data_IF_512697028672
#
_entry.id   IF_512697028672
#
_cell.length_a   1.000
_cell.length_b   1.000
_cell.length_c   1.000
_cell.angle_alpha   90.00
_cell.angle_beta   90.00
_cell.angle_gamma   90.00
#
_symmetry.space_group_name_H-M   'P 1'
#
loop_
_entity.id
_entity.type
_entity.pdbx_description
1 polymer ?
#
# COMPACT_ATOMS: atom_id res chain seq x y z
N UNK A 1 -48.71 20.80 41.21
CA UNK A 1 -49.12 21.84 39.89
C UNK A 1 -49.05 20.71 38.79
N UNK A 2 -50.41 20.69 38.47
CA UNK A 2 -50.47 19.46 37.23
C UNK A 2 -49.46 19.16 36.03
N UNK A 3 -48.88 18.30 36.27
CA UNK A 3 -47.58 17.86 35.34
C UNK A 3 -47.96 18.17 33.50
N UNK A 4 -47.57 18.21 32.74
CA UNK A 4 -47.81 18.69 31.10
C UNK A 4 -47.46 17.46 30.66
N UNK A 5 -48.67 16.82 29.48
CA UNK A 5 -48.31 15.50 28.61
C UNK A 5 -47.38 16.14 27.70
N UNK A 6 -46.53 15.56 26.71
CA UNK A 6 -45.85 15.78 25.66
C UNK A 6 -47.16 16.09 24.62
N UNK A 7 -48.00 15.33 24.36
CA UNK A 7 -48.98 16.22 23.16
C UNK A 7 -48.94 17.65 23.48
N UNK A 8 -50.08 18.08 24.98
CA UNK A 8 -49.77 19.10 24.96
C UNK A 8 -49.16 19.90 24.78
N UNK A 9 -47.91 19.96 25.43
CA UNK A 9 -46.68 20.52 24.81
C UNK A 9 -46.75 20.88 23.49
N UNK A 10 -46.43 20.04 22.58
CA UNK A 10 -46.21 20.11 21.65
C UNK A 10 -47.10 20.54 20.59
N UNK A 11 -48.46 20.61 20.66
CA UNK A 11 -49.52 20.64 20.36
C UNK A 11 -49.68 22.32 20.27
N UNK A 12 -49.20 23.10 21.68
CA UNK A 12 -49.44 24.11 21.83
C UNK A 12 -48.03 25.08 21.64
N UNK A 13 -46.86 24.42 20.95
CA UNK A 13 -45.54 25.07 21.46
C UNK A 13 -45.25 26.08 20.36
N UNK A 14 -46.10 25.95 19.15
CA UNK A 14 -45.92 27.06 18.20
C UNK A 14 -46.94 28.42 18.57
N UNK A 15 -47.55 28.17 19.13
CA UNK A 15 -48.57 28.99 19.44
C UNK A 15 -48.11 29.96 21.21
N UNK A 16 -47.22 29.20 22.03
CA UNK A 16 -47.02 30.14 23.18
C UNK A 16 -45.33 31.19 22.86
N UNK A 17 -45.36 32.11 23.47
CA UNK A 17 -44.40 32.99 23.46
C UNK A 17 -43.02 32.10 24.08
N UNK A 18 -41.83 32.63 23.86
CA UNK A 18 -40.18 31.48 24.12
C UNK A 18 -40.44 31.65 25.32
N UNK A 19 -40.71 32.27 26.49
CA UNK A 19 -40.77 32.75 28.00
C UNK A 19 -42.33 31.38 28.30
N UNK A 20 -42.75 31.14 27.53
CA UNK A 20 -44.18 30.47 27.74
C UNK A 20 -43.54 28.85 27.42
N UNK A 21 -42.94 28.75 26.41
CA UNK A 21 -42.50 27.47 26.33
C UNK A 21 -41.09 26.73 27.13
N UNK A 22 -40.36 27.89 27.49
CA UNK A 22 -39.26 27.47 28.73
C UNK A 22 -39.98 27.14 29.62
N UNK A 23 -40.87 27.71 30.22
CA UNK A 23 -41.74 27.68 31.33
C UNK A 23 -42.34 26.28 30.92
N UNK A 24 -42.90 26.00 30.69
CA UNK A 24 -44.03 24.22 30.04
C UNK A 24 -42.94 23.66 30.22
N UNK A 25 -41.77 23.56 29.40
CA UNK A 25 -40.86 22.64 29.48
C UNK A 25 -40.22 21.77 30.98
N UNK A 26 -40.37 22.87 31.75
CA UNK A 26 -40.44 22.43 33.27
C UNK A 26 -41.41 21.23 33.99
N UNK A 27 -42.26 21.55 33.28
CA UNK A 27 -43.73 20.51 33.77
C UNK A 27 -44.04 18.75 32.87
N UNK A 28 -42.79 18.62 32.03
CA UNK A 28 -43.36 18.01 31.02
C UNK A 28 -43.14 16.09 32.03
N UNK A 29 -44.26 15.13 31.88
CA UNK A 29 -44.03 14.52 32.41
C UNK A 29 -43.59 13.22 31.56
N UNK A 30 -43.47 13.29 30.06
CA UNK A 30 -43.44 12.61 29.17
C UNK A 30 -42.69 13.39 27.86
N UNK A 31 -41.83 12.68 26.98
CA UNK A 31 -40.86 13.39 25.90
C UNK A 31 -41.71 12.09 24.34
N UNK A 32 -41.32 13.32 23.37
CA UNK A 32 -42.14 12.68 22.33
C UNK A 32 -41.49 11.29 21.95
N UNK A 33 -40.80 11.52 20.39
CA UNK A 33 -40.29 10.51 19.65
C UNK A 33 -39.20 11.78 19.49
N UNK A 34 -37.89 10.83 18.77
CA UNK A 34 -36.37 11.66 18.75
C UNK A 34 -37.00 12.86 17.78
N UNK A 35 -37.89 12.79 16.81
CA UNK A 35 -37.63 13.66 15.45
C UNK A 35 -38.23 14.77 16.30
N UNK A 36 -39.48 14.52 17.05
CA UNK A 36 -40.17 15.42 18.18
C UNK A 36 -39.50 16.89 19.06
N UNK A 37 -38.84 15.59 19.72
CA UNK A 37 -37.92 16.03 20.69
C UNK A 37 -36.42 17.32 20.19
N UNK A 38 -36.03 16.40 19.02
CA UNK A 38 -35.03 17.04 18.13
C UNK A 38 -35.31 18.78 17.44
N UNK A 39 -36.50 18.47 16.61
CA UNK A 39 -37.56 19.56 16.15
C UNK A 39 -37.84 20.98 17.51
N UNK A 40 -38.49 20.37 18.38
CA UNK A 40 -38.50 21.43 19.70
C UNK A 40 -37.47 21.98 20.31
N UNK A 41 -36.20 21.01 20.25
CA UNK A 41 -34.58 21.49 20.48
C UNK A 41 -33.76 22.91 19.76
N UNK A 42 -34.42 22.37 18.30
CA UNK A 42 -33.93 23.61 17.13
C UNK A 42 -34.71 24.58 17.43
N UNK A 43 -36.07 24.82 17.74
CA UNK A 43 -36.66 25.83 17.95
C UNK A 43 -36.53 26.45 19.05
N UNK A 44 -36.25 25.42 20.08
CA UNK A 44 -35.49 26.39 21.35
C UNK A 44 -34.52 26.81 21.43
N UNK A 45 -33.85 26.33 21.01
CA UNK A 45 -32.19 26.86 21.03
C UNK A 45 -32.38 28.63 20.40
N UNK A 46 -32.90 28.71 19.35
CA UNK A 46 -33.20 29.74 18.39
C UNK A 46 -34.18 31.19 19.11
N UNK A 47 -34.83 30.65 20.16
CA UNK A 47 -36.05 31.25 21.19
C UNK A 47 -35.00 32.27 21.69
N UNK A 48 -33.60 33.12 21.56
CA UNK A 48 -33.20 33.42 22.47
C UNK A 48 -32.92 33.69 23.49
N UNK A 49 -32.73 34.95 24.50
CA UNK A 49 -32.66 34.47 25.80
C UNK A 49 -32.97 33.16 26.62
N UNK A 50 -31.87 32.33 27.03
CA UNK A 50 -32.58 31.29 27.72
C UNK A 50 -32.80 29.48 26.86
N UNK A 51 -33.23 30.26 25.65
CA UNK A 51 -33.30 29.26 24.65
C UNK A 51 -32.27 28.17 24.55
N UNK A 52 -30.97 28.31 24.25
CA UNK A 52 -30.38 27.05 24.70
C UNK A 52 -29.88 26.37 25.58
N UNK A 53 -30.30 26.78 26.73
CA UNK A 53 -30.61 26.18 28.24
C UNK A 53 -31.38 25.20 28.23
N UNK A 54 -32.52 25.77 27.53
CA UNK A 54 -34.25 25.26 27.26
C UNK A 54 -33.71 24.06 26.45
N UNK A 55 -33.02 24.09 25.48
CA UNK A 55 -32.80 23.11 24.61
C UNK A 55 -32.13 21.78 24.78
N UNK A 56 -30.74 22.46 25.49
CA UNK A 56 -30.34 21.32 26.39
C UNK A 56 -30.68 20.63 27.44
N UNK A 57 -31.54 21.59 28.16
CA UNK A 57 -32.36 20.72 29.78
C UNK A 57 -33.84 19.40 28.59
N UNK A 58 -34.06 19.87 27.72
CA UNK A 58 -35.23 19.14 27.17
C UNK A 58 -34.58 17.93 26.58
N UNK A 59 -33.14 18.27 26.10
CA UNK A 59 -32.48 16.76 25.39
C UNK A 59 -31.98 15.89 26.30
N UNK A 60 -31.47 16.53 27.50
CA UNK A 60 -31.08 15.42 28.47
C UNK A 60 -31.98 14.82 29.45
N UNK A 61 -33.00 15.19 29.48
CA UNK A 61 -34.21 14.99 30.22
C UNK A 61 -34.71 13.61 29.14
N UNK A 62 -35.04 14.19 27.98
CA UNK A 62 -35.61 13.21 26.95
C UNK A 62 -34.38 11.71 26.75
N UNK A 63 -33.49 12.02 26.61
CA UNK A 63 -32.38 11.17 26.51
C UNK A 63 -32.54 9.89 28.66
N UNK A 64 -32.56 10.80 29.39
CA UNK A 64 -32.48 9.88 30.98
C UNK A 64 -34.04 9.15 30.90
N UNK A 65 -34.81 9.73 29.78
CA UNK A 65 -36.25 9.08 29.74
C UNK A 65 -36.36 7.98 28.45
N UNK A 66 -35.16 7.81 28.04
CA UNK A 66 -34.79 6.49 27.57
C UNK A 66 -35.55 7.31 25.91
N UNK A 67 -35.40 8.20 25.55
CA UNK A 67 -35.71 8.68 24.65
C UNK A 67 -34.79 8.58 23.55
N UNK A 68 -34.38 8.33 22.02
CA UNK A 68 -33.57 7.94 21.64
C UNK A 68 -33.74 8.90 20.05
N UNK A 69 -32.18 8.99 19.65
CA UNK A 69 -32.34 10.17 18.33
C UNK A 69 -31.72 9.37 17.65
N UNK A 70 -31.98 9.51 16.04
CA UNK A 70 -31.56 9.27 14.96
C UNK A 70 -30.32 10.40 14.70
N UNK A 71 -29.20 9.73 13.30
CA UNK A 71 -28.19 10.76 12.82
C UNK A 71 -28.94 11.84 12.26
N UNK A 72 -30.19 12.01 11.75
CA UNK A 72 -30.67 13.16 11.06
C UNK A 72 -31.26 13.63 12.15
N UNK A 73 -31.67 13.13 13.42
CA UNK A 73 -32.18 13.93 14.50
C UNK A 73 -30.87 15.01 15.18
N UNK A 74 -30.11 14.93 14.81
CA UNK A 74 -28.46 15.14 15.33
C UNK A 74 -28.06 16.15 14.69
N UNK A 75 -27.69 15.53 13.76
CA UNK A 75 -27.81 16.74 12.48
C UNK A 75 -28.77 18.43 12.12
N UNK A 76 -29.99 17.47 12.06
CA UNK A 76 -30.92 19.06 12.83
C UNK A 76 -30.82 19.71 13.75
N UNK A 77 -30.41 19.39 15.03
CA UNK A 77 -30.26 19.91 16.26
C UNK A 77 -28.39 20.55 16.27
N UNK A 78 -27.77 19.88 14.84
CA UNK A 78 -26.57 20.96 15.54
C UNK A 78 -26.58 21.90 14.21
N UNK A 79 -27.81 22.27 13.72
CA UNK A 79 -27.88 23.02 12.53
C UNK A 79 -28.33 24.27 13.67
N UNK A 80 -29.15 24.48 14.44
CA UNK A 80 -29.97 24.83 15.61
C UNK A 80 -28.60 25.28 16.36
N UNK A 81 -27.60 25.27 16.78
CA UNK A 81 -26.39 25.73 17.12
C UNK A 81 -26.37 25.55 18.28
N UNK A 82 -26.86 23.94 18.81
CA UNK A 82 -27.18 23.33 20.25
C UNK A 82 -25.46 22.92 20.68
N UNK A 83 -25.21 23.26 21.53
CA UNK A 83 -23.78 23.59 22.20
C UNK A 83 -23.44 21.80 21.89
N UNK A 84 -22.00 21.40 21.54
CA UNK A 84 -21.52 20.11 21.31
C UNK A 84 -21.58 18.78 22.32
N UNK A 85 -21.47 19.37 23.63
CA UNK A 85 -21.75 18.53 24.92
C UNK A 85 -23.08 17.66 24.43
N UNK A 86 -24.13 18.72 24.62
CA UNK A 86 -25.50 18.79 24.73
C UNK A 86 -25.84 17.75 23.28
N UNK A 87 -24.90 17.57 22.00
CA UNK A 87 -25.03 16.91 20.84
C UNK A 87 -24.52 15.27 21.00
N UNK A 88 -22.97 15.73 21.49
CA UNK A 88 -22.83 14.58 21.84
C UNK A 88 -23.25 13.46 23.08
N UNK A 89 -24.36 14.04 23.70
CA UNK A 89 -25.19 13.44 24.62
C UNK A 89 -26.40 12.81 23.75
N UNK A 90 -27.00 13.52 22.42
CA UNK A 90 -27.98 12.81 22.27
C UNK A 90 -27.68 11.77 21.24
N UNK A 91 -25.93 12.12 20.48
CA UNK A 91 -25.38 10.92 19.95
C UNK A 91 -25.12 9.42 20.32
N UNK A 92 -24.95 9.75 21.54
CA UNK A 92 -24.61 8.68 22.36
C UNK A 92 -25.83 7.52 22.07
N UNK A 93 -26.77 8.06 21.98
CA UNK A 93 -28.52 7.56 22.07
C UNK A 93 -28.65 6.85 20.39
N UNK A 94 -27.92 7.01 19.82
CA UNK A 94 -28.26 6.79 17.99
C UNK A 94 -27.65 4.57 18.27
N UNK A 95 -27.87 4.58 17.44
CA UNK A 95 -28.05 3.04 17.69
C UNK A 95 -27.42 2.13 16.52
N UNK A 96 -27.97 2.88 15.17
CA UNK A 96 -27.31 2.86 13.36
C UNK A 96 -26.28 3.09 13.06
N UNK A 97 -25.41 2.83 12.84
CA UNK A 97 -24.09 3.36 12.29
C UNK A 97 -24.16 4.01 11.54
N UNK A 98 -23.17 5.28 11.41
CA UNK A 98 -23.59 6.53 10.62
C UNK A 98 -23.22 6.05 9.35
N UNK A 99 -23.60 6.97 8.49
CA UNK A 99 -23.30 7.16 6.86
C UNK A 99 -21.81 7.82 7.21
N UNK A 100 -20.85 8.49 5.62
CA UNK A 100 -19.95 8.72 5.61
C UNK A 100 -20.50 10.45 5.59
N UNK A 101 -21.51 10.39 4.74
CA UNK A 101 -21.97 11.59 4.35
C UNK A 101 -22.82 12.39 6.26
N UNK A 102 -23.14 11.74 6.82
CA UNK A 102 -23.44 12.03 8.19
C UNK A 102 -22.56 12.67 8.67
N UNK A 103 -20.97 11.90 8.81
CA UNK A 103 -19.95 12.20 9.22
C UNK A 103 -19.64 13.35 8.95
N UNK A 104 -19.52 13.89 7.40
CA UNK A 104 -18.95 14.45 7.05
C UNK A 104 -19.77 16.10 7.36
N UNK A 105 -21.17 15.76 7.66
CA UNK A 105 -21.80 16.54 7.85
C UNK A 105 -21.91 17.46 9.45
N UNK A 106 -21.44 16.24 10.33
CA UNK A 106 -21.32 16.34 11.61
C UNK A 106 -19.85 17.22 11.73
N UNK A 107 -18.92 17.26 10.81
CA UNK A 107 -17.49 17.72 11.09
C UNK A 107 -17.35 18.88 11.71
N UNK A 108 -18.24 19.80 11.18
CA UNK A 108 -18.55 20.94 11.56
C UNK A 108 -18.83 21.41 12.81
N UNK A 109 -19.36 20.21 14.01
CA UNK A 109 -19.89 20.72 15.08
C UNK A 109 -19.48 19.57 15.74
N UNK A 110 -18.67 18.95 15.87
CA UNK A 110 -18.08 17.91 16.83
C UNK A 110 -16.37 18.08 16.65
N UNK A 111 -15.67 18.40 17.83
CA UNK A 111 -14.18 18.04 17.95
C UNK A 111 -13.95 16.91 16.96
N UNK A 112 -12.38 16.72 16.93
CA UNK A 112 -11.81 16.10 16.54
C UNK A 112 -11.57 14.53 17.02
N UNK A 113 -11.85 14.32 18.62
CA UNK A 113 -11.45 13.44 19.13
C UNK A 113 -12.67 12.34 19.06
N UNK A 114 -14.09 13.35 19.48
CA UNK A 114 -15.73 12.36 18.81
C UNK A 114 -15.40 12.42 17.00
N UNK A 115 -14.87 12.93 15.94
CA UNK A 115 -15.02 12.65 14.76
C UNK A 115 -14.00 11.13 14.38
N UNK A 116 -12.84 11.26 15.04
CA UNK A 116 -11.90 10.23 15.10
C UNK A 116 -12.58 8.70 15.42
N UNK A 117 -13.29 8.93 16.66
CA UNK A 117 -14.51 7.98 17.09
C UNK A 117 -15.75 7.39 15.88
N UNK A 118 -16.04 8.34 15.68
CA UNK A 118 -17.46 7.86 14.56
C UNK A 118 -16.88 7.20 13.10
N UNK A 119 -15.61 7.89 12.80
CA UNK A 119 -15.07 7.21 11.50
C UNK A 119 -14.54 6.05 11.92
N UNK A 120 -14.04 5.74 13.00
CA UNK A 120 -13.48 4.13 13.74
C UNK A 120 -14.73 3.39 13.72
N UNK A 121 -15.62 3.77 14.09
CA UNK A 121 -16.89 2.80 14.59
C UNK A 121 -17.90 2.24 12.95
N UNK A 122 -17.27 3.39 12.13
CA UNK A 122 -18.17 3.29 10.87
C UNK A 122 -17.73 2.23 10.11
N UNK A 123 -17.94 0.92 9.41
CA UNK A 123 -17.76 0.13 8.77
C UNK A 123 -17.73 0.50 7.50
N UNK A 124 -16.50 0.37 6.70
CA UNK A 124 -15.89 0.32 5.64
C UNK A 124 -14.85 1.56 5.40
N UNK A 125 -14.95 2.21 6.11
CA UNK A 125 -14.32 3.97 6.36
C UNK A 125 -15.03 4.65 5.55
N UNK A 126 -14.52 6.12 5.43
CA UNK A 126 -15.01 6.78 4.34
C UNK A 126 -14.44 7.03 2.81
N UNK A 127 -15.43 6.88 2.05
CA UNK A 127 -14.96 7.45 0.79
C UNK A 127 -14.00 8.34 0.72
N UNK A 128 -12.84 8.09 -0.74
CA UNK A 128 -12.01 9.65 -0.76
C UNK A 128 -12.96 10.86 -0.82
N UNK A 129 -14.23 10.99 -1.62
CA UNK A 129 -14.70 12.08 -1.11
C UNK A 129 -15.39 12.72 -0.13
N UNK A 130 -15.79 11.59 0.79
CA UNK A 130 -16.06 11.83 1.83
C UNK A 130 -15.02 12.33 2.76
N UNK A 131 -13.80 11.80 2.73
CA UNK A 131 -13.09 12.53 3.07
C UNK A 131 -12.11 14.07 2.77
N UNK A 132 -12.49 13.49 1.13
CA UNK A 132 -12.03 15.09 1.30
C UNK A 132 -13.01 16.46 1.33
N UNK A 133 -14.34 15.69 2.06
CA UNK A 133 -15.07 16.94 2.37
C UNK A 133 -15.05 17.39 3.67
N UNK A 134 -14.00 16.93 4.53
CA UNK A 134 -13.52 16.93 5.79
C UNK A 134 -12.81 17.76 5.26
N UNK A 135 -12.87 19.27 6.77
CA UNK A 135 -12.08 20.56 6.29
C UNK A 135 -11.09 20.07 7.31
N UNK A 136 -9.64 20.35 6.35
CA UNK A 136 -8.51 20.42 7.69
C UNK A 136 -8.47 21.25 9.30
N UNK A 137 -9.67 22.36 9.16
CA UNK A 137 -10.09 22.52 10.33
C UNK A 137 -10.98 21.94 11.10
N UNK A 138 -11.55 21.24 10.87
CA UNK A 138 -12.70 20.09 11.80
C UNK A 138 -11.52 19.04 12.40
N UNK A 139 -10.56 18.55 11.28
CA UNK A 139 -9.92 17.07 11.82
C UNK A 139 -7.92 17.69 11.15
N UNK A 140 -7.38 17.34 12.05
CA UNK A 140 -5.97 17.06 11.72
C UNK A 140 -5.35 15.91 10.59
N UNK A 141 -5.21 16.00 9.53
CA UNK A 141 -4.54 15.10 8.53
C UNK A 141 -4.18 13.91 9.25
N UNK A 142 -3.25 13.93 10.34
CA UNK A 142 -2.36 12.83 10.57
C UNK A 142 -3.57 12.18 12.22
N UNK A 143 -4.98 12.73 12.34
CA UNK A 143 -5.90 12.19 13.15
C UNK A 143 -6.80 11.49 12.09
N UNK A 144 -6.99 11.96 10.99
CA UNK A 144 -8.23 11.45 10.32
C UNK A 144 -7.25 10.27 9.88
N UNK A 145 -6.25 10.20 9.14
CA UNK A 145 -5.70 9.16 8.41
C UNK A 145 -5.19 7.85 9.58
N UNK A 146 -5.54 8.12 10.67
CA UNK A 146 -5.03 7.17 11.86
C UNK A 146 -6.58 6.72 12.55
N UNK A 147 -7.60 7.73 12.06
CA UNK A 147 -8.85 7.03 12.00
C UNK A 147 -9.25 6.17 10.96
N UNK A 148 -8.75 6.83 10.04
CA UNK A 148 -9.45 5.43 8.88
C UNK A 148 -7.95 4.66 8.64
N UNK A 149 -7.21 4.38 8.71
CA UNK A 149 -6.17 3.25 9.10
C UNK A 149 -6.76 2.66 10.04
N UNK A 150 -7.46 2.73 11.17
CA UNK A 150 -8.29 1.97 12.00
C UNK A 150 -9.49 1.33 11.81
N UNK A 151 -10.05 1.99 10.75
CA UNK A 151 -11.36 1.80 10.36
C UNK A 151 -11.40 -0.39 10.08
N UNK A 152 -12.95 -1.04 10.45
CA UNK A 152 -12.84 -1.73 9.79
C UNK A 152 -14.62 -1.66 8.60
N UNK A 153 -14.21 -2.42 7.58
CA UNK A 153 -13.27 -3.06 6.95
C UNK A 153 -11.96 -2.38 6.61
N UNK A 154 -10.85 -3.06 6.44
CA UNK A 154 -9.51 -2.26 5.90
C UNK A 154 -10.08 -1.87 4.76
N UNK A 155 -8.67 -0.67 4.87
CA UNK A 155 -8.79 0.05 3.23
C UNK A 155 -8.60 -0.03 1.97
N UNK A 156 -9.46 0.32 1.25
CA UNK A 156 -9.04 0.27 -0.29
C UNK A 156 -8.16 0.92 -1.01
N UNK A 157 -7.42 0.54 -1.72
CA UNK A 157 -6.16 1.27 -2.56
C UNK A 157 -6.54 2.56 -2.64
N UNK A 158 -7.60 3.00 -3.43
CA UNK A 158 -8.34 4.57 -3.51
C UNK A 158 -7.94 4.93 -2.82
N UNK A 159 -8.57 4.65 -0.91
CA UNK A 159 -8.79 4.86 0.02
C UNK A 159 -7.00 5.54 0.79
N UNK A 160 -6.51 4.58 0.48
CA UNK A 160 -4.71 4.83 0.51
C UNK A 160 -4.13 5.64 -0.05
N UNK A 161 -4.18 5.73 -0.97
CA UNK A 161 -3.53 6.80 -1.86
C UNK A 161 -4.15 8.17 -1.52
N UNK A 162 -5.34 8.42 -1.31
CA UNK A 162 -6.37 9.56 -0.83
C UNK A 162 -5.59 9.98 0.36
N UNK A 163 -4.97 9.14 1.17
CA UNK A 163 -4.10 9.43 2.40
C UNK A 163 -2.85 9.57 2.57
N UNK A 164 -2.53 9.22 1.31
CA UNK A 164 -0.43 9.42 1.26
C UNK A 164 0.05 10.29 1.79
N UNK A 165 -0.85 11.68 1.66
CA UNK A 165 -0.08 12.87 2.39
C UNK A 165 0.00 13.08 3.76
N UNK A 166 -1.43 12.62 4.19
CA UNK A 166 -1.67 12.61 5.55
C UNK A 166 -0.75 11.49 6.36
N UNK A 167 -0.44 10.63 6.21
CA UNK A 167 0.05 9.67 7.29
C UNK A 167 1.34 9.72 7.31
N UNK A 168 1.95 9.12 7.85
CA UNK A 168 3.94 8.84 8.39
C UNK A 168 3.75 7.48 7.28
N UNK A 169 4.99 7.68 6.83
CA UNK A 169 5.15 6.28 6.27
C UNK A 169 5.04 4.80 6.83
N UNK A 170 5.07 4.81 8.00
CA UNK A 170 5.09 3.31 8.93
C UNK A 170 3.41 3.18 9.16
N UNK A 171 2.26 4.33 9.22
CA UNK A 171 1.37 3.96 8.97
C UNK A 171 0.76 3.87 7.81
N UNK A 172 0.79 4.26 6.88
CA UNK A 172 0.58 4.56 5.29
C UNK A 172 0.96 2.49 5.01
N UNK A 173 3.02 2.78 5.57
CA UNK A 173 3.15 1.35 4.51
C UNK A 173 2.18 0.13 5.59
N UNK A 174 1.67 0.37 6.80
CA UNK A 174 0.97 -0.77 7.56
C UNK A 174 -0.31 -0.73 6.44
N UNK A 175 -1.04 0.52 6.20
CA UNK A 175 -2.01 0.47 5.42
C UNK A 175 -2.41 -0.43 4.59
N UNK A 176 -1.05 -0.38 3.35
CA UNK A 176 -0.85 -0.96 1.79
C UNK A 176 -0.50 -2.40 2.71
N UNK A 177 0.13 -2.78 3.17
CA UNK A 177 -0.15 -4.54 3.46
C UNK A 177 -0.90 -5.02 3.59
N UNK A 178 -1.87 -4.00 4.56
CA UNK A 178 -3.04 -4.70 5.70
C UNK A 178 -4.09 -4.21 4.08
N UNK A 179 -4.01 -3.60 3.01
CA UNK A 179 -5.05 -3.70 2.10
C UNK A 179 -6.19 -4.72 1.50
N UNK A 180 -7.24 -4.00 1.22
CA UNK A 180 -8.14 -5.31 1.73
C UNK A 180 -8.00 -6.13 0.00
N UNK A 181 -7.74 -5.04 -0.70
CA UNK A 181 -7.81 -5.52 -2.40
C UNK A 181 -6.19 -5.02 -3.06
N UNK A 182 -5.91 -5.92 -3.67
CA UNK A 182 -4.30 -5.61 -4.75
C UNK A 182 -4.36 -4.25 -5.07
N UNK A 183 -3.11 -3.79 -5.14
CA UNK A 183 -3.08 -2.41 -5.38
C UNK A 183 -3.18 -2.91 -7.42
N UNK A 184 -3.24 -2.39 -8.35
CA UNK A 184 -2.93 -1.44 -9.50
C UNK A 184 -1.55 -1.24 -9.74
N UNK A 185 -0.75 -1.90 -10.98
CA UNK A 185 0.61 -1.06 -11.30
C UNK A 185 0.68 0.53 -11.22
N UNK A 186 0.12 1.20 -11.44
CA UNK A 186 -0.35 2.79 -11.26
C UNK A 186 -0.32 3.18 -9.81
N UNK A 187 -1.40 3.00 -9.04
CA UNK A 187 -1.24 3.12 -7.56
C UNK A 187 -0.14 2.96 -6.93
N UNK A 188 0.43 1.45 -7.40
CA UNK A 188 2.08 1.43 -6.03
C UNK A 188 3.32 2.27 -7.19
N UNK A 189 3.08 2.36 -8.14
CA UNK A 189 4.28 3.56 -8.87
C UNK A 189 4.01 4.72 -8.08
N UNK A 190 2.97 5.10 -7.47
CA UNK A 190 2.35 6.24 -7.17
C UNK A 190 3.01 6.36 -5.79
N UNK A 191 2.96 5.85 -5.08
CA UNK A 191 3.33 4.74 -3.43
C UNK A 191 5.04 5.12 -3.16
N UNK A 192 5.82 4.98 -3.97
CA UNK A 192 7.32 4.43 -4.14
C UNK A 192 7.77 5.43 -2.72
N UNK A 193 7.72 7.00 -3.03
CA UNK A 193 7.92 7.52 -1.86
C UNK A 193 7.59 7.92 -0.64
N UNK A 194 6.23 7.01 -0.38
CA UNK A 194 5.54 7.81 0.74
C UNK A 194 6.08 6.33 1.63
N UNK A 195 5.86 5.09 1.10
CA UNK A 195 5.79 3.81 1.91
C UNK A 195 7.38 3.02 1.69
N UNK A 196 7.42 2.33 3.09
CA UNK A 196 8.76 1.64 3.06
C UNK A 196 8.85 0.42 1.82
N UNK A 197 9.97 -0.01 1.71
CA UNK A 197 10.43 -0.93 0.24
C UNK A 197 9.81 -2.30 0.63
N UNK A 198 9.55 -2.86 2.03
CA UNK A 198 8.99 -3.69 2.29
C UNK A 198 7.52 -3.96 1.98
N UNK A 199 7.02 -2.85 2.47
CA UNK A 199 5.13 -2.84 1.93
C UNK A 199 5.31 -2.50 0.19
N UNK A 200 6.33 -2.06 -0.19
CA UNK A 200 6.09 -1.84 -1.89
C UNK A 200 5.93 -2.93 -2.51
N UNK A 201 7.32 -4.26 -1.55
CA UNK A 201 7.72 -5.70 -2.18
C UNK A 201 5.74 -6.13 -2.02
N UNK A 202 5.90 -6.19 -0.96
CA UNK A 202 4.45 -6.48 -0.58
C UNK A 202 3.11 -6.26 -1.56
N UNK A 203 2.96 -5.07 -1.77
CA UNK A 203 2.02 -4.63 -2.95
C UNK A 203 2.52 -4.87 -4.78
N UNK A 204 3.50 -5.13 -4.46
CA UNK A 204 4.35 -5.85 -6.17
C UNK A 204 4.01 -7.36 -6.52
N UNK A 205 3.85 -8.20 -5.24
CA UNK A 205 4.14 -9.76 -4.65
C UNK A 205 2.59 -9.71 -5.19
N UNK A 206 1.51 -8.64 -4.61
CA UNK A 206 0.13 -9.41 -4.67
C UNK A 206 -0.68 -8.10 -5.83
N UNK A 207 0.26 -7.48 -6.68
CA UNK A 207 -0.28 -7.06 -8.08
C UNK A 207 -0.94 -8.55 -9.25
N UNK A 208 -2.16 -8.17 -9.79
CA UNK A 208 -2.62 -9.43 -10.29
C UNK A 208 -2.50 -8.56 -11.75
N UNK A 209 -2.24 -7.68 -11.84
CA UNK A 209 -2.45 -7.00 -13.49
C UNK A 209 -0.55 -6.37 -13.90
N UNK A 210 -0.14 -6.78 -15.09
CA UNK A 210 1.29 -6.74 -15.71
C UNK A 210 1.52 -5.40 -15.53
N UNK A 211 2.81 -5.40 -15.27
CA UNK A 211 3.58 -3.80 -15.01
C UNK A 211 4.05 -3.86 -16.74
N UNK A 212 4.23 -2.38 -16.60
CA UNK A 212 4.94 -1.53 -17.99
C UNK A 212 6.23 -1.92 -17.84
N UNK A 213 7.07 -1.23 -18.54
CA UNK A 213 8.48 -1.18 -19.29
C UNK A 213 8.75 -0.05 -18.15
N UNK A 214 8.00 0.88 -18.31
CA UNK A 214 8.35 2.33 -17.59
C UNK A 214 8.02 2.12 -16.10
N UNK A 215 6.71 1.46 -15.66
CA UNK A 215 6.43 1.59 -14.38
C UNK A 215 7.52 -0.03 -13.61
N UNK A 216 8.42 -0.66 -13.88
CA UNK A 216 9.48 -1.72 -13.47
C UNK A 216 10.69 -0.66 -13.66
N UNK A 217 11.06 0.10 -14.62
CA UNK A 217 11.69 1.16 -14.36
C UNK A 217 11.92 2.16 -12.76
N UNK A 218 10.23 2.54 -12.84
CA UNK A 218 10.17 3.43 -11.51
C UNK A 218 10.19 2.57 -10.69
N UNK A 219 10.17 1.39 -10.29
CA UNK A 219 10.84 0.74 -8.93
C UNK A 219 11.95 0.33 -8.62
N UNK A 220 12.39 0.04 -9.39
CA UNK A 220 14.10 -0.39 -9.57
C UNK A 220 14.38 0.13 -8.12
N UNK A 221 14.44 1.17 -7.43
CA UNK A 221 15.09 1.25 -6.31
C UNK A 221 14.40 1.03 -5.15
N UNK A 222 13.00 0.95 -5.24
CA UNK A 222 11.81 1.08 -4.33
C UNK A 222 11.37 -0.18 -3.66
N UNK A 223 12.01 -1.26 -4.16
CA UNK A 223 11.10 -2.39 -3.99
C UNK A 223 12.71 -3.59 -3.93
N UNK A 224 12.43 -4.39 -3.47
CA UNK A 224 13.25 -6.23 -3.46
C UNK A 224 13.13 -7.04 -4.57
N UNK A 225 14.68 -7.57 -4.76
CA UNK A 225 14.95 -8.04 -5.74
C UNK A 225 13.83 -9.35 -6.50
N UNK A 226 12.65 -10.00 -5.48
CA UNK A 226 12.14 -11.06 -5.65
C UNK A 226 10.87 -10.30 -6.01
N UNK A 227 10.34 -8.43 -5.63
CA UNK A 227 9.28 -8.67 -6.18
C UNK A 227 9.19 -7.55 -7.58
N UNK A 228 10.80 -6.86 -7.75
CA UNK A 228 11.08 -6.44 -8.91
C UNK A 228 10.89 -7.61 -10.19
N UNK A 229 11.59 -8.58 -10.04
CA UNK A 229 11.96 -9.48 -10.80
C UNK A 229 10.42 -10.24 -10.85
N UNK A 230 9.67 -10.25 -10.25
CA UNK A 230 8.00 -10.50 -10.65
C UNK A 230 7.65 -9.50 -11.11
N UNK A 231 7.85 -8.40 -11.20
CA UNK A 231 7.03 -7.70 -12.44
C UNK A 231 7.65 -7.41 -13.36
N UNK A 232 8.81 -7.62 -13.89
CA UNK A 232 9.52 -7.76 -15.18
C UNK A 232 8.96 -9.40 -15.76
N UNK A 233 8.82 -10.42 -14.95
CA UNK A 233 7.68 -11.38 -15.54
C UNK A 233 6.77 -11.30 -15.99
N UNK A 234 5.92 -10.15 -14.81
CA UNK A 234 4.57 -10.35 -15.46
C UNK A 234 4.22 -9.09 -16.91
N UNK A 235 5.41 -8.31 -17.02
CA UNK A 235 5.32 -7.44 -18.38
C UNK A 235 4.63 -8.55 -19.53
N UNK A 236 3.94 -7.62 -20.25
CA UNK A 236 3.81 -7.86 -21.53
C UNK A 236 4.29 -7.62 -22.83
N UNK A 237 4.35 -5.84 -22.50
CA UNK A 237 5.36 -5.33 -23.22
C UNK A 237 7.21 -5.55 -23.39
N UNK A 238 7.45 -5.70 -24.33
CA UNK A 238 9.11 -5.66 -24.84
C UNK A 238 10.04 -4.33 -23.94
N UNK A 239 11.19 -4.43 -23.35
CA UNK A 239 11.97 -3.44 -22.88
C UNK A 239 12.76 -3.15 -23.45
N UNK A 240 13.28 -2.26 -23.74
CA UNK A 240 14.99 -1.56 -24.62
C UNK A 240 15.66 -2.16 -23.72
N UNK A 241 16.80 -2.38 -25.13
CA UNK A 241 18.01 -2.40 -24.18
C UNK A 241 18.42 -1.49 -23.47
N UNK A 242 18.15 -0.14 -23.46
CA UNK A 242 18.78 0.58 -21.89
C UNK A 242 18.06 -0.12 -20.62
N UNK A 243 16.65 0.21 -20.61
CA UNK A 243 15.70 -0.48 -18.99
C UNK A 243 16.14 -1.89 -19.23
N UNK A 244 16.71 -2.88 -20.09
CA UNK A 244 17.34 -3.78 -19.31
C UNK A 244 18.36 -3.86 -18.65
N UNK A 245 18.94 -3.00 -19.52
CA UNK A 245 20.75 -2.39 -19.03
C UNK A 245 20.42 -2.11 -17.23
N UNK A 246 19.53 -1.24 -17.31
CA UNK A 246 19.05 -0.72 -16.01
C UNK A 246 18.29 -1.94 -14.82
N UNK A 247 17.78 -3.26 -15.00
CA UNK A 247 17.59 -4.26 -14.16
C UNK A 247 18.89 -5.40 -14.35
N UNK A 248 19.92 -4.98 -14.89
CA UNK A 248 20.88 -5.65 -14.64
C UNK A 248 21.33 -5.15 -12.82
N UNK A 249 21.79 -6.70 -12.75
CA UNK A 249 21.79 -7.00 -11.04
C UNK A 249 20.84 -6.58 -9.87
N UNK A 250 19.90 -6.07 -10.19
CA UNK A 250 18.48 -5.97 -9.85
C UNK A 250 17.37 -6.95 -9.53
N UNK A 251 17.73 -7.98 -10.57
CA UNK A 251 17.09 -9.02 -10.98
C UNK A 251 16.87 -10.22 -10.61
N UNK A 252 16.82 -11.17 -11.39
CA UNK A 252 17.06 -12.92 -11.15
C UNK A 252 17.25 -13.08 -12.47
N UNK A 253 18.21 -14.22 -12.82
CA UNK A 253 18.36 -14.25 -14.02
C UNK A 253 17.59 -14.74 -14.87
N UNK A 254 16.44 -15.66 -14.32
CA UNK A 254 14.98 -16.18 -15.46
C UNK A 254 14.32 -14.79 -15.56
N UNK A 255 13.82 -13.41 -14.96
CA UNK A 255 13.76 -12.23 -15.31
C UNK A 255 13.93 -11.22 -16.12
N UNK A 256 15.56 -11.57 -15.92
CA UNK A 256 15.98 -10.78 -17.12
C UNK A 256 16.73 -11.55 -18.53
N UNK A 257 16.98 -12.92 -18.07
CA UNK A 257 16.62 -13.26 -19.54
C UNK A 257 15.08 -13.38 -20.41
N UNK A 258 14.22 -13.28 -19.72
CA UNK A 258 12.90 -12.95 -20.29
C UNK A 258 12.59 -11.54 -21.04
N UNK A 259 13.56 -10.14 -20.13
CA UNK A 259 13.47 -9.31 -21.08
C UNK A 259 14.37 -9.46 -21.89
N UNK A 260 15.52 -9.43 -21.40
CA UNK A 260 16.19 -9.99 -23.05
C UNK A 260 15.06 -10.42 -24.44
N UNK A 261 15.27 -11.15 -24.05
CA UNK A 261 14.29 -12.27 -24.91
C UNK A 261 13.37 -11.71 -25.60
N UNK A 262 12.67 -10.94 -25.05
CA UNK A 262 11.06 -9.90 -25.46
C UNK A 262 11.60 -9.29 -26.38
N UNK A 263 13.34 -8.51 -25.96
CA UNK A 263 13.48 -7.52 -26.52
C UNK A 263 13.36 -7.10 -28.49
N UNK A 264 13.05 -6.37 -28.78
CA UNK A 264 12.71 -6.36 -30.07
C UNK A 264 13.74 -5.09 -30.97
N UNK A 265 14.19 -4.31 -29.68
CA UNK A 265 15.44 -3.64 -30.51
C UNK A 265 16.79 -4.22 -30.28
N UNK A 266 17.74 -4.26 -31.19
CA UNK A 266 19.00 -4.49 -30.94
C UNK A 266 19.88 -4.19 -30.22
N UNK A 267 20.47 -5.23 -29.67
CA UNK A 267 21.72 -4.84 -28.50
C UNK A 267 23.31 -4.22 -29.12
N UNK A 268 23.77 -2.96 -28.37
CA UNK A 268 24.83 -2.82 -29.05
C UNK A 268 25.98 -4.18 -28.51
N UNK A 269 27.64 -4.07 -29.22
CA UNK A 269 28.71 -5.23 -28.55
C UNK A 269 28.37 -5.41 -27.07
N UNK A 270 28.69 -3.79 -26.44
CA UNK A 270 28.85 -3.43 -25.05
C UNK A 270 27.88 -3.56 -24.20
N UNK A 271 26.45 -3.70 -24.43
CA UNK A 271 25.24 -4.14 -23.95
C UNK A 271 25.18 -5.78 -23.51
N UNK A 272 25.94 -6.34 -24.99
CA UNK A 272 25.90 -7.81 -25.01
C UNK A 272 26.85 -8.32 -24.24
N UNK A 273 28.00 -7.62 -24.03
CA UNK A 273 29.45 -8.18 -23.27
C UNK A 273 28.67 -8.27 -21.62
N UNK A 274 27.67 -7.11 -21.76
CA UNK A 274 27.41 -6.39 -19.82
C UNK A 274 26.15 -7.73 -19.57
N UNK A 275 25.59 -8.16 -20.32
CA UNK A 275 24.98 -9.71 -19.95
C UNK A 275 25.27 -10.53 -19.93
N UNK A 276 27.00 -11.25 -19.91
CA UNK A 276 27.98 -12.05 -19.98
C UNK A 276 27.59 -12.31 -18.49
N UNK A 277 26.73 -13.66 -17.90
CA UNK A 277 26.99 -14.00 -16.50
C UNK A 277 25.82 -13.57 -16.01
N UNK A 278 24.85 -13.32 -16.68
CA UNK A 278 23.66 -12.29 -15.99
C UNK A 278 22.25 -12.81 -16.33
N UNK A 279 22.66 -13.56 -17.57
CA UNK A 279 21.50 -14.67 -17.84
C UNK A 279 21.85 -15.26 -18.81
N UNK A 280 20.99 -16.78 -19.16
CA UNK A 280 21.00 -17.69 -19.31
C UNK A 280 21.41 -17.56 -21.15
N UNK A 281 22.12 -19.11 -21.34
CA UNK A 281 22.77 -18.80 -22.71
C UNK A 281 21.82 -18.86 -24.27
N UNK A 282 20.63 -18.95 -23.75
CA UNK A 282 19.52 -18.85 -24.72
C UNK A 282 18.96 -17.31 -25.15
N UNK A 283 19.38 -16.87 -23.85
CA UNK A 283 18.87 -15.23 -23.84
C UNK A 283 20.23 -14.45 -24.31
N UNK A 284 21.18 -15.09 -24.02
CA UNK A 284 22.92 -14.50 -24.50
C UNK A 284 22.90 -14.62 -25.82
N UNK A 285 22.80 -15.65 -26.38
CA UNK A 285 22.48 -15.99 -28.18
C UNK A 285 21.67 -15.55 -28.71
N UNK A 286 20.16 -15.18 -27.98
CA UNK A 286 19.76 -14.49 -29.48
C UNK A 286 19.95 -12.64 -29.07
N UNK A 287 20.29 -12.07 -27.72
CA UNK A 287 21.37 -10.99 -27.53
C UNK A 287 22.10 -10.97 -29.10
N UNK A 288 22.69 -11.76 -28.95
CA UNK A 288 24.16 -11.90 -29.83
C UNK A 288 23.64 -11.62 -31.08
N UNK A 289 22.79 -12.53 -31.68
CA UNK A 289 22.40 -12.30 -32.86
C UNK A 289 21.58 -11.23 -33.17
N UNK A 290 20.94 -10.51 -32.29
CA UNK A 290 20.19 -9.74 -32.61
C UNK A 290 20.97 -7.88 -32.65
N UNK A 291 22.61 -8.16 -32.25
CA UNK A 291 23.54 -7.03 -32.29
C UNK A 291 23.40 -6.01 -33.43
N UNK A 292 23.40 -5.19 -33.06
CA UNK A 292 23.48 -3.87 -34.35
C UNK A 292 25.05 -3.43 -34.06
N UNK A 293 25.71 -3.74 -34.96
CA UNK A 293 27.45 -3.41 -35.13
C UNK A 293 28.38 -4.47 -35.08
N UNK A 294 29.40 -4.21 -35.21
CA UNK A 294 30.50 -5.36 -34.91
C UNK A 294 31.11 -5.56 -33.44
N UNK A 295 31.29 -6.97 -32.68
CA UNK A 295 31.93 -7.12 -31.65
C UNK A 295 33.52 -6.23 -31.85
N UNK A 296 34.04 -6.04 -31.42
CA UNK A 296 35.95 -5.89 -30.81
C UNK A 296 36.37 -6.82 -31.07
N UNK A 297 37.48 -7.11 -31.33
CA UNK A 297 38.11 -8.86 -30.71
C UNK A 297 38.25 -8.74 -29.78
N UNK A 298 38.17 -8.32 -28.15
CA UNK A 298 37.88 -8.36 -27.04
C UNK A 298 36.92 -8.80 -26.35
N UNK A 299 35.79 -8.24 -27.31
CA UNK A 299 34.05 -8.37 -27.06
C UNK A 299 34.22 -10.26 -27.47
N UNK A 300 34.53 -10.46 -28.07
CA UNK A 300 34.53 -11.75 -28.74
C UNK A 300 35.24 -12.75 -28.29
N UNK A 301 36.50 -12.56 -27.58
CA UNK A 301 37.11 -12.86 -26.50
C UNK A 301 36.41 -13.40 -25.56
N UNK A 302 35.40 -12.54 -24.54
CA UNK A 302 35.17 -12.11 -23.18
C UNK A 302 33.96 -13.18 -23.84
N UNK A 303 33.26 -13.56 -24.87
CA UNK A 303 31.83 -14.37 -25.69
C UNK A 303 32.46 -15.69 -25.66
N UNK A 304 33.79 -15.96 -26.32
CA UNK A 304 34.14 -17.53 -26.73
C UNK A 304 34.70 -17.89 -25.19
N UNK A 305 34.97 -17.09 -24.10
CA UNK A 305 35.42 -17.78 -22.71
C UNK A 305 34.43 -18.30 -22.01
N UNK A 306 33.02 -17.36 -22.43
CA UNK A 306 31.80 -17.94 -22.03
C UNK A 306 31.01 -19.03 -22.43
N UNK A 307 31.46 -19.35 -23.69
CA UNK A 307 31.11 -20.52 -24.23
C UNK A 307 30.26 -20.34 -25.92
N UNK A 308 30.71 -19.16 -26.33
CA UNK A 308 29.93 -18.79 -28.01
C UNK A 308 31.63 -18.96 -29.02
N UNK A 309 30.45 -19.53 -29.79
CA UNK A 309 32.08 -19.66 -30.88
C UNK A 309 31.58 -19.23 -32.45
N UNK A 310 33.16 -18.00 -32.37
CA UNK A 310 32.15 -17.22 -33.87
C UNK A 310 33.56 -18.31 -34.83
N UNK A 311 32.67 -18.79 -36.00
CA UNK A 311 33.31 -18.92 -36.96
C UNK A 311 32.92 -17.80 -38.13
N UNK A 312 34.64 -17.48 -38.91
CA UNK A 312 34.93 -16.39 -39.75
C UNK A 312 34.08 -14.90 -39.00
N UNK A 313 34.05 -14.65 -38.19
CA UNK A 313 33.49 -13.56 -37.48
C UNK A 313 31.92 -13.18 -37.82
N UNK A 314 30.88 -14.88 -38.03
CA UNK A 314 29.91 -15.02 -38.01
C UNK A 314 29.41 -15.73 -36.97
N UNK A 315 28.27 -15.67 -36.20
CA UNK A 315 28.04 -16.59 -34.69
C UNK A 315 27.52 -17.67 -35.22
N UNK A 316 27.57 -18.81 -35.05
CA UNK A 316 27.59 -20.12 -35.30
C UNK A 316 26.29 -20.49 -33.62
N UNK A 317 25.55 -21.32 -34.16
CA UNK A 317 24.78 -21.53 -32.56
C UNK A 317 25.05 -23.08 -32.53
N UNK A 318 26.20 -23.38 -31.69
CA UNK A 318 26.20 -24.44 -31.26
C UNK A 318 25.31 -25.51 -30.98
N UNK A 319 23.93 -25.34 -30.75
CA UNK A 319 22.82 -26.21 -30.15
C UNK A 319 21.39 -26.14 -31.18
N UNK A 320 21.65 -26.50 -32.53
CA UNK A 320 21.32 -26.87 -33.37
C UNK A 320 21.04 -28.83 -33.33
N UNK A 321 20.90 -29.09 -32.46
CA UNK A 321 20.37 -30.46 -31.67
C UNK A 321 19.32 -31.18 -32.87
N UNK A 322 20.10 -31.74 -34.48
CA UNK A 322 19.66 -32.96 -34.92
C UNK A 322 20.56 -34.40 -35.00
N UNK A 323 19.75 -35.08 -34.14
CA UNK A 323 20.06 -36.27 -34.41
C UNK A 323 19.80 -36.37 -35.97
N UNK A 324 21.29 -37.16 -36.22
CA UNK A 324 21.13 -37.69 -37.73
C UNK A 324 22.99 -38.63 -37.94
N UNK A 325 22.86 -39.66 -37.29
CA UNK A 325 23.36 -40.32 -37.24
C UNK A 325 23.83 -40.29 -38.71
N UNK A 326 25.57 -40.17 -39.03
CA UNK A 326 26.63 -40.68 -39.61
C UNK A 326 28.04 -40.74 -39.21
N UNK A 327 29.03 -41.38 -40.19
CA UNK A 327 30.08 -40.84 -39.49
C UNK A 327 30.68 -39.61 -40.06
N UNK A 328 31.45 -38.44 -39.84
CA UNK A 328 32.51 -37.43 -40.51
C UNK A 328 33.61 -37.80 -39.87
N UNK A 329 34.40 -38.16 -40.40
CA UNK A 329 36.07 -37.75 -40.86
C UNK A 329 36.52 -36.97 -40.08
N UNK A 330 37.73 -37.41 -39.18
CA UNK A 330 38.56 -35.93 -38.88
C UNK A 330 39.16 -35.44 -39.47
N UNK A 331 38.98 -33.47 -39.11
CA UNK A 331 39.90 -32.23 -39.57
C UNK A 331 39.62 -31.92 -38.12
N UNK A 332 41.09 -31.21 -37.75
CA UNK A 332 41.60 -30.68 -37.31
C UNK A 332 40.96 -29.43 -36.45
N UNK A 333 41.79 -29.39 -34.72
CA UNK A 333 41.67 -28.09 -34.28
C UNK A 333 40.83 -27.10 -33.71
N UNK A 334 40.48 -27.14 -32.51
CA UNK A 334 40.71 -26.59 -31.30
C UNK A 334 39.72 -26.02 -30.46
N UNK A 335 38.28 -26.82 -30.35
CA UNK A 335 37.36 -26.37 -29.54
C UNK A 335 37.14 -28.01 -28.69
N UNK A 336 37.65 -29.06 -27.90
CA UNK A 336 37.23 -29.89 -27.66
C UNK A 336 37.87 -30.21 -26.42
N UNK A 337 38.32 -29.34 -25.27
CA UNK A 337 39.41 -29.94 -24.77
C UNK A 337 38.59 -29.16 -23.03
N UNK A 338 37.05 -28.55 -23.34
CA UNK A 338 36.72 -28.15 -22.11
C UNK A 338 35.59 -28.85 -21.19
N UNK A 339 35.48 -29.88 -21.56
CA UNK A 339 33.82 -31.20 -21.58
C UNK A 339 34.62 -32.39 -20.89
N UNK A 340 35.81 -32.61 -20.76
CA UNK A 340 35.94 -33.81 -20.13
C UNK A 340 36.80 -33.88 -18.72
N UNK A 341 36.58 -32.55 -17.96
CA UNK A 341 37.45 -32.32 -16.68
C UNK A 341 36.36 -32.42 -15.28
N UNK A 342 35.13 -33.32 -15.46
CA UNK A 342 33.93 -33.46 -14.48
C UNK A 342 33.47 -34.85 -14.19
N UNK A 343 34.04 -35.75 -14.12
CA UNK A 343 33.69 -36.81 -14.23
C UNK A 343 34.65 -37.82 -13.29
N UNK A 344 35.09 -37.84 -12.37
CA UNK A 344 36.03 -38.38 -11.84
C UNK A 344 36.49 -37.85 -9.91
N UNK A 345 35.65 -37.97 -9.32
CA UNK A 345 35.36 -37.20 -7.89
C UNK A 345 35.31 -38.55 -6.84
N UNK A 346 36.29 -38.83 -6.25
CA UNK A 346 36.23 -39.40 -4.93
C UNK A 346 35.81 -38.81 -3.90
N UNK A 347 34.78 -39.63 -3.05
CA UNK A 347 34.48 -39.31 -1.69
C UNK A 347 35.40 -39.34 -0.67
N UNK A 348 36.00 -38.23 0.27
CA UNK A 348 36.68 -38.75 1.47
C UNK A 348 35.86 -37.39 2.49
N UNK A 349 35.27 -37.93 3.70
CA UNK A 349 34.94 -36.98 4.46
C UNK A 349 36.14 -37.09 5.20
N UNK A 350 36.41 -35.49 5.83
CA UNK A 350 36.84 -34.98 6.88
C UNK A 350 36.30 -34.11 7.42
N UNK A 351 36.49 -33.93 8.57
CA UNK A 351 35.60 -33.07 10.34
C UNK A 351 36.43 -31.80 10.11
N UNK A 352 36.30 -30.87 10.16
CA UNK A 352 36.92 -29.48 10.44
C UNK A 352 36.09 -28.63 10.08
N UNK A 353 36.04 -27.98 11.83
CA UNK A 353 34.97 -26.36 11.61
C UNK A 353 36.07 -25.36 11.57
N UNK A 354 35.80 -24.23 10.81
CA UNK A 354 36.61 -23.70 10.17
C UNK A 354 35.48 -22.49 10.61
N UNK A 355 35.31 -21.43 11.81
CA UNK A 355 34.83 -20.18 11.70
C UNK A 355 35.33 -19.41 10.65
N UNK A 356 34.60 -18.61 9.53
CA UNK A 356 35.23 -17.96 8.70
C UNK A 356 34.75 -16.68 9.33
N UNK A 357 35.64 -15.52 9.54
CA UNK A 357 35.48 -14.18 9.94
C UNK A 357 34.46 -13.36 8.68
N UNK A 358 33.61 -12.65 9.19
CA UNK A 358 32.86 -11.65 8.17
C UNK A 358 33.68 -10.62 8.06
N UNK A 359 34.20 -10.22 6.97
CA UNK A 359 34.60 -8.96 6.19
C UNK A 359 33.35 -7.87 6.47
N UNK A 360 34.14 -6.88 7.10
CA UNK A 360 32.35 -5.73 7.00
C UNK A 360 32.01 -5.74 5.57
N UNK A 361 30.52 -5.43 4.92
CA UNK A 361 30.19 -5.18 3.66
C UNK A 361 30.34 -3.96 3.57
N UNK A 362 30.95 -2.90 2.78
CA UNK A 362 30.17 -1.57 2.33
C UNK A 362 29.38 -1.68 1.13
N UNK A 363 27.92 -0.78 1.40
CA UNK A 363 26.98 -1.16 0.52
C UNK A 363 27.36 0.67 0.21
N UNK A 364 26.73 0.98 -0.89
CA UNK A 364 26.42 2.51 -1.25
C UNK A 364 24.91 2.61 -1.48
N UNK A 365 24.21 3.04 -0.55
CA UNK A 365 22.38 3.57 -0.92
C UNK A 365 22.08 5.03 -1.05
N UNK A 366 21.33 5.65 -2.11
CA UNK A 366 20.89 7.03 -1.74
C UNK A 366 22.49 7.67 -2.05
N UNK A 367 23.10 7.91 -2.65
CA UNK A 367 24.14 8.72 -2.67
C UNK A 367 25.28 8.80 -1.01
N UNK A 368 24.93 7.93 -0.22
CA UNK A 368 25.93 7.54 1.14
C UNK A 368 26.44 6.15 1.43
N UNK A 369 27.32 6.24 1.81
CA UNK A 369 28.21 5.07 2.41
C UNK A 369 27.48 4.67 3.33
N UNK A 370 27.13 3.31 3.63
CA UNK A 370 26.61 2.97 4.76
C UNK A 370 27.43 1.76 5.63
N UNK A 371 28.43 2.07 6.63
CA UNK A 371 28.99 1.10 7.46
C UNK A 371 27.73 0.21 8.34
N UNK A 372 27.81 -1.03 8.26
CA UNK A 372 27.15 -2.23 9.22
C UNK A 372 27.96 -2.97 9.77
N UNK A 373 27.69 -3.09 11.12
CA UNK A 373 27.81 -4.47 12.03
C UNK A 373 26.43 -5.28 12.27
N UNK A 374 26.95 -6.32 11.69
CA UNK A 374 25.60 -7.12 12.41
C UNK A 374 26.00 -7.85 13.35
N UNK A 375 25.73 -7.19 14.46
CA UNK A 375 25.78 -7.92 15.86
C UNK A 375 24.90 -8.46 16.23
N UNK A 376 23.85 -9.57 15.65
CA UNK A 376 23.02 -10.50 16.81
C UNK A 376 22.83 -11.86 15.37
N UNK A 377 24.07 -12.70 16.00
CA UNK A 377 23.40 -14.43 16.01
C UNK A 377 24.07 -14.65 17.53
N UNK A 378 23.50 -15.17 18.31
CA UNK A 378 23.67 -15.89 19.86
C UNK A 378 23.93 -16.92 19.51
N UNK A 379 25.18 -17.79 19.20
CA UNK A 379 25.30 -18.72 19.51
C UNK A 379 25.24 -19.42 20.98
N UNK A 380 23.72 -20.17 21.02
CA UNK A 380 23.46 -20.83 22.47
C UNK A 380 24.07 -22.32 22.49
N UNK A 381 24.80 -22.35 23.05
CA UNK A 381 25.86 -23.48 23.62
C UNK A 381 25.09 -24.37 24.57
N UNK A 382 24.31 -25.64 24.13
CA UNK A 382 23.80 -26.55 24.92
C UNK A 382 24.78 -26.90 26.28
N UNK A 383 24.78 -26.85 26.89
CA UNK A 383 25.00 -27.54 28.21
C UNK A 383 24.47 -28.91 28.76
N UNK A 384 24.57 -30.42 27.98
CA UNK A 384 24.67 -31.51 28.66
C UNK A 384 25.09 -31.42 30.19
N UNK A 385 24.45 -31.42 30.90
CA UNK A 385 24.75 -32.46 32.47
C UNK A 385 24.97 -33.61 32.58
N UNK A 386 25.61 -34.09 33.02
CA UNK A 386 25.62 -35.70 33.81
C UNK A 386 24.34 -35.68 34.53
#
# INVERSE_FOLDING_TARGET
MAGMSWEQYYDGFYEWSSGTQIRYLARLDSYGSGAQTAEIAAELAEAGDGGPAAAKRLITRAVENGVRFTAENVIEMAGADIEEDTLKYALATVREPLTGSQIVTLSDYFDEDVLEKLIKDKRGGLTPEEMSSIDDRDMSDGKLARAMAAAEPRLSPGQILALMYALDEETLSRAVTESREPFVPEQITELTDYVSEEALSEAVMRAKEPFTPEQVSDLLYYVDEEALSKAVRSTKEPFTPEQIMELVDNVDEDALSKAVRSAKEPFTPKQVTELIDNVDDGALSRAVKNTKGQFTNAQREELEDSGFCFSNGIFEDTDSGKESGEPVHEFGGGCLLGLLGIFLGSSKKEDGSSCHDSAPHYGYRYGRWYYGNDHSYGCEKEKKKK
#
